data_IF_458942974558
#
_entry.id   IF_458942974558
#
_cell.length_a   1.000
_cell.length_b   1.000
_cell.length_c   1.000
_cell.angle_alpha   90.00
_cell.angle_beta   90.00
_cell.angle_gamma   90.00
#
_symmetry.space_group_name_H-M   'P 1'
#
loop_
_entity.id
_entity.type
_entity.pdbx_description
1 polymer ?
#
# COMPACT_ATOMS: atom_id res chain seq x y z
N UNK A 1 6.69 -24.55 17.73
CA UNK A 1 6.71 -23.31 18.49
C UNK A 1 8.00 -22.40 18.71
N UNK A 2 8.13 -21.33 18.55
CA UNK A 2 8.91 -20.37 18.29
C UNK A 2 8.78 -19.23 19.66
N UNK A 3 9.89 -18.98 20.12
CA UNK A 3 10.00 -17.76 20.68
C UNK A 3 11.01 -16.77 20.87
N UNK A 4 10.41 -15.78 20.93
CA UNK A 4 11.04 -14.35 20.68
C UNK A 4 11.07 -13.45 21.99
N UNK A 5 12.83 -13.72 22.33
CA UNK A 5 12.67 -13.43 24.03
C UNK A 5 13.44 -12.26 23.98
N UNK A 6 13.60 -11.29 24.87
CA UNK A 6 14.21 -10.21 25.37
C UNK A 6 14.41 -8.91 24.88
N UNK A 7 13.26 -9.04 23.70
CA UNK A 7 12.94 -7.90 22.60
C UNK A 7 11.90 -6.67 23.53
N UNK A 8 12.27 -5.38 22.47
CA UNK A 8 11.58 -4.39 22.94
C UNK A 8 10.11 -4.50 22.57
N UNK A 9 9.25 -5.19 22.44
CA UNK A 9 7.78 -5.49 21.96
C UNK A 9 6.89 -4.42 21.51
N UNK A 10 6.28 -3.91 20.69
CA UNK A 10 5.89 -2.60 20.50
C UNK A 10 4.59 -2.88 20.10
N UNK A 11 3.58 -3.07 21.47
CA UNK A 11 2.36 -2.95 21.23
C UNK A 11 1.74 -1.88 20.90
N UNK A 12 -0.01 -2.04 20.65
CA UNK A 12 -0.89 -1.06 19.93
C UNK A 12 -0.60 0.69 20.66
N UNK A 13 -0.27 0.28 22.20
CA UNK A 13 0.14 1.88 22.86
C UNK A 13 1.16 2.04 23.83
N UNK A 14 1.74 0.82 23.81
CA UNK A 14 3.40 0.95 24.70
C UNK A 14 3.81 0.04 23.82
N UNK A 15 5.48 -0.13 23.95
CA UNK A 15 6.53 -0.46 24.27
C UNK A 15 6.64 -1.35 25.24
N UNK A 16 6.82 -2.72 25.38
CA UNK A 16 6.60 -4.08 26.81
C UNK A 16 8.52 -4.08 26.59
N UNK A 17 9.46 -3.94 27.18
CA UNK A 17 10.86 -3.79 27.06
C UNK A 17 11.13 -4.52 28.75
N UNK A 18 11.64 -5.68 29.35
CA UNK A 18 11.89 -6.53 27.80
C UNK A 18 10.62 -7.37 27.83
N UNK A 19 10.84 -7.97 26.69
CA UNK A 19 9.35 -8.05 26.03
C UNK A 19 9.21 -9.78 25.74
N UNK A 20 8.60 -10.88 25.58
CA UNK A 20 8.33 -12.13 25.07
C UNK A 20 7.15 -12.06 23.68
N UNK A 21 7.30 -12.74 22.89
CA UNK A 21 6.42 -13.18 22.14
C UNK A 21 6.67 -14.59 21.47
N UNK A 22 5.69 -15.43 21.80
CA UNK A 22 5.82 -16.71 21.30
C UNK A 22 4.73 -17.17 20.17
N UNK A 23 5.51 -17.88 19.58
CA UNK A 23 4.59 -18.20 18.55
C UNK A 23 3.92 -19.79 18.52
N UNK A 24 3.02 -20.00 18.25
CA UNK A 24 2.76 -21.34 17.74
C UNK A 24 1.58 -21.51 16.36
N UNK A 25 2.42 -22.20 15.28
CA UNK A 25 2.14 -21.81 14.22
C UNK A 25 1.75 -21.05 13.27
N UNK A 26 1.11 -20.49 12.97
CA UNK A 26 0.35 -19.56 12.25
C UNK A 26 0.02 -18.30 13.19
N UNK A 27 -0.19 -18.68 14.83
CA UNK A 27 -0.69 -17.89 15.55
C UNK A 27 0.43 -17.03 16.58
N UNK A 28 0.20 -16.14 17.60
CA UNK A 28 0.68 -15.31 18.30
C UNK A 28 0.16 -16.29 20.10
N UNK A 29 0.82 -17.10 20.26
CA UNK A 29 0.31 -17.94 21.60
C UNK A 29 -0.28 -17.27 22.46
N UNK A 30 1.18 -16.06 22.91
CA UNK A 30 1.42 -15.46 24.31
C UNK A 30 2.33 -13.90 23.90
N UNK A 31 2.05 -13.09 24.97
CA UNK A 31 2.71 -12.32 24.85
C UNK A 31 3.43 -11.66 26.39
N UNK A 32 4.62 -11.76 26.95
CA UNK A 32 4.68 -11.94 27.98
C UNK A 32 5.76 -10.57 28.52
N UNK A 33 5.90 -9.98 29.33
CA UNK A 33 6.65 -9.26 29.98
C UNK A 33 8.07 -10.20 30.38
N UNK A 34 9.01 -9.47 30.50
CA UNK A 34 10.55 -10.25 31.14
C UNK A 34 10.83 -11.40 29.83
N UNK A 35 11.72 -12.07 29.77
CA UNK A 35 12.61 -12.82 29.27
C UNK A 35 12.00 -14.75 29.71
N UNK A 36 12.30 -14.99 28.34
CA UNK A 36 11.82 -16.47 29.03
C UNK A 36 13.45 -17.75 28.08
N UNK A 37 13.18 -18.27 28.82
CA UNK A 37 14.44 -19.17 28.59
C UNK A 37 13.80 -20.41 27.59
N UNK A 38 14.67 -21.36 26.53
CA UNK A 38 14.28 -21.96 25.70
C UNK A 38 13.49 -23.03 26.21
N UNK A 39 12.34 -23.54 25.69
CA UNK A 39 11.75 -24.91 25.89
C UNK A 39 12.38 -26.12 25.40
N UNK A 40 11.84 -27.22 25.78
CA UNK A 40 12.77 -28.43 24.88
C UNK A 40 11.85 -28.70 23.90
N UNK A 41 12.18 -28.04 22.57
CA UNK A 41 11.57 -28.47 20.70
C UNK A 41 11.14 -27.26 20.34
N UNK A 42 10.97 -26.11 21.20
CA UNK A 42 11.44 -24.59 20.49
C UNK A 42 12.44 -23.59 20.32
N UNK A 43 12.00 -23.45 18.81
CA UNK A 43 12.98 -22.55 18.55
C UNK A 43 13.14 -21.45 19.28
N UNK A 44 14.28 -20.91 19.47
CA UNK A 44 14.29 -19.54 20.23
C UNK A 44 15.46 -19.08 19.79
N UNK A 45 14.77 -17.66 19.91
CA UNK A 45 15.72 -15.89 19.79
C UNK A 45 15.75 -15.48 20.92
N UNK A 46 17.17 -15.36 21.00
CA UNK A 46 17.45 -14.15 21.56
C UNK A 46 17.70 -12.88 21.14
N UNK A 47 16.52 -11.83 21.19
CA UNK A 47 16.73 -10.34 21.00
C UNK A 47 17.33 -9.53 21.68
N UNK A 48 18.19 -9.17 22.66
CA UNK A 48 18.37 -8.21 23.56
C UNK A 48 18.80 -7.11 22.37
N UNK A 49 18.10 -5.45 22.46
CA UNK A 49 18.42 -5.00 21.21
C UNK A 49 17.94 -4.73 20.05
N UNK A 50 16.98 -5.80 20.14
CA UNK A 50 15.92 -5.85 18.65
C UNK A 50 14.73 -5.03 19.16
N UNK A 51 13.50 -4.66 18.34
CA UNK A 51 12.16 -4.14 18.37
C UNK A 51 11.64 -5.35 17.74
N UNK A 52 10.53 -6.10 18.30
CA UNK A 52 9.41 -6.67 17.59
C UNK A 52 8.17 -5.81 17.14
N UNK A 53 8.04 -5.76 16.14
CA UNK A 53 6.69 -4.46 15.48
C UNK A 53 6.08 -5.73 15.01
N UNK A 54 4.68 -5.08 14.87
CA UNK A 54 3.91 -5.88 13.77
C UNK A 54 4.14 -5.95 12.39
N UNK A 55 4.37 -7.33 11.51
CA UNK A 55 4.60 -7.20 9.96
C UNK A 55 3.97 -5.99 9.32
N UNK A 56 4.72 -5.38 8.33
CA UNK A 56 4.11 -4.08 7.83
C UNK A 56 3.28 -4.59 6.89
N UNK A 57 2.46 -3.64 6.51
CA UNK A 57 1.28 -3.54 5.17
C UNK A 57 1.58 -2.73 4.37
N UNK A 58 1.92 -3.14 3.26
CA UNK A 58 2.30 -1.94 1.93
C UNK A 58 0.82 -1.89 1.18
N UNK A 59 -0.01 -0.86 1.27
CA UNK A 59 -1.03 -0.75 0.33
C UNK A 59 -0.76 -0.20 -0.60
N UNK A 60 0.39 0.20 -1.06
CA UNK A 60 0.30 1.14 -2.41
C UNK A 60 1.83 0.59 -2.94
N UNK A 61 2.29 -0.10 -4.28
CA UNK A 61 3.21 -0.71 -4.36
C UNK A 61 3.70 -1.56 -5.74
N UNK A 62 4.03 -0.45 -6.83
CA UNK A 62 3.88 -1.06 -7.78
C UNK A 62 5.11 -1.74 -8.55
N UNK A 63 6.09 -1.75 -7.65
CA UNK A 63 7.56 -2.42 -8.15
C UNK A 63 8.54 -2.71 -7.36
N UNK A 64 9.54 -3.73 -7.09
CA UNK A 64 10.55 -4.13 -6.47
C UNK A 64 11.49 -4.69 -7.08
N UNK A 65 12.76 -3.81 -7.00
CA UNK A 65 14.34 -4.63 -7.58
C UNK A 65 14.02 -5.46 -8.97
N UNK A 66 13.91 -4.30 -9.53
CA UNK A 66 13.51 -4.74 -11.04
C UNK A 66 12.11 -5.40 -11.70
N UNK A 67 11.35 -5.58 -10.63
CA UNK A 67 10.01 -6.15 -10.89
C UNK A 67 8.82 -5.54 -10.85
N UNK A 68 8.08 -5.73 -11.68
CA UNK A 68 6.88 -4.60 -11.68
C UNK A 68 5.44 -5.15 -11.74
N UNK A 69 4.09 -4.83 -11.10
CA UNK A 69 3.57 -5.66 -10.67
C UNK A 69 2.47 -6.14 -11.86
N UNK A 70 2.56 -5.27 -13.11
CA UNK A 70 2.33 -5.27 -14.91
C UNK A 70 3.25 -6.36 -15.29
N UNK A 71 4.25 -7.08 -14.42
CA UNK A 71 4.76 -7.90 -15.41
C UNK A 71 4.19 -9.19 -15.60
N UNK A 72 3.84 -9.71 -17.12
CA UNK A 72 3.29 -11.01 -16.87
C UNK A 72 4.14 -12.20 -16.60
N UNK A 73 5.36 -12.20 -16.55
CA UNK A 73 6.19 -12.70 -16.36
C UNK A 73 6.28 -13.36 -14.75
N UNK A 74 5.41 -12.85 -13.71
CA UNK A 74 5.39 -13.27 -12.27
C UNK A 74 6.06 -11.90 -11.57
N UNK A 75 5.93 -10.72 -12.12
CA UNK A 75 6.44 -10.02 -11.21
C UNK A 75 5.36 -9.59 -9.74
N UNK A 76 4.64 -9.88 -9.73
CA UNK A 76 3.62 -9.96 -8.23
C UNK A 76 4.33 -10.80 -7.36
N UNK A 77 4.87 -12.01 -7.98
CA UNK A 77 5.31 -13.53 -7.33
C UNK A 77 6.65 -12.86 -6.71
N UNK A 78 7.46 -12.57 -7.59
CA UNK A 78 8.59 -11.79 -7.29
C UNK A 78 9.12 -11.16 -6.17
N UNK A 79 8.20 -10.03 -6.65
CA UNK A 79 7.98 -9.17 -5.53
C UNK A 79 7.71 -9.17 -3.65
N UNK A 80 6.28 -10.32 -4.16
CA UNK A 80 6.27 -11.11 -2.55
C UNK A 80 6.92 -11.61 -1.80
N UNK A 81 8.15 -12.31 -2.51
CA UNK A 81 9.13 -13.19 -1.79
C UNK A 81 10.42 -12.18 -1.26
N UNK A 82 10.36 -10.87 -2.15
CA UNK A 82 11.42 -9.56 -2.00
C UNK A 82 11.03 -8.96 -0.73
N UNK A 83 9.57 -8.62 -0.50
CA UNK A 83 9.13 -7.66 0.22
C UNK A 83 9.69 -8.06 1.82
N UNK A 84 9.83 -9.37 1.75
CA UNK A 84 10.03 -9.53 3.42
C UNK A 84 11.29 -9.16 3.50
N UNK A 85 12.39 -8.77 2.94
CA UNK A 85 13.23 -8.70 3.33
C UNK A 85 13.43 -6.67 3.87
N UNK A 86 12.28 -6.16 3.46
CA UNK A 86 11.85 -4.61 4.12
C UNK A 86 11.18 -4.90 5.19
N UNK A 87 10.66 -6.49 5.77
CA UNK A 87 9.74 -6.38 6.80
C UNK A 87 8.17 -6.53 6.33
N UNK A 88 8.07 -6.52 5.18
CA UNK A 88 7.05 -6.22 4.56
C UNK A 88 5.79 -7.95 4.69
N UNK A 89 4.67 -8.17 5.84
CA UNK A 89 4.48 -9.34 5.58
C UNK A 89 3.22 -9.18 4.72
N UNK A 90 2.69 -7.75 4.25
CA UNK A 90 1.57 -8.27 3.40
C UNK A 90 1.18 -6.81 2.46
N UNK A 91 0.76 -6.78 1.38
CA UNK A 91 1.16 -6.03 0.49
C UNK A 91 -0.48 -5.72 -1.03
N UNK A 92 -0.93 -4.97 -0.75
CA UNK A 92 -1.58 -4.94 -2.37
C UNK A 92 -0.50 -4.35 -3.49
N UNK A 93 -0.41 -5.77 -4.58
CA UNK A 93 0.28 -5.30 -5.17
C UNK A 93 -0.75 -3.87 -6.14
N UNK A 94 -0.03 -3.14 -7.04
CA UNK A 94 -0.94 -1.78 -7.15
C UNK A 94 -0.17 -1.62 -8.79
N UNK A 95 -1.61 -1.59 -9.72
CA UNK A 95 -1.23 -0.99 -11.23
C UNK A 95 -1.52 0.44 -11.66
N UNK A 96 -0.53 0.42 -12.48
CA UNK A 96 -1.02 2.01 -13.25
C UNK A 96 -2.14 1.43 -13.93
N UNK A 97 -2.68 2.85 -14.81
CA UNK A 97 -3.97 2.68 -15.32
C UNK A 97 -3.54 2.10 -17.21
N UNK A 98 -4.17 0.80 -17.28
CA UNK A 98 -3.59 -0.27 -18.08
C UNK A 98 -4.82 -0.55 -18.88
N UNK A 99 -4.81 -1.28 -19.92
CA UNK A 99 -5.93 -1.90 -20.94
C UNK A 99 -6.41 -2.39 -20.46
N UNK A 100 -7.97 -2.92 -20.78
CA UNK A 100 -8.34 -4.62 -20.10
C UNK A 100 -7.67 -5.73 -19.99
N UNK A 101 -7.34 -5.92 -21.35
CA UNK A 101 -6.08 -7.39 -21.13
C UNK A 101 -5.95 -7.46 -20.48
N UNK A 102 -4.37 -6.09 -20.16
CA UNK A 102 -3.26 -6.23 -19.22
C UNK A 102 -3.85 -6.08 -17.47
N UNK A 103 -5.07 -5.23 -17.16
CA UNK A 103 -6.00 -5.63 -16.37
C UNK A 103 -6.50 -7.00 -15.61
N UNK A 104 -6.97 -8.07 -16.94
CA UNK A 104 -7.29 -8.71 -16.55
C UNK A 104 -6.35 -9.74 -16.11
N UNK A 105 -5.25 -9.86 -17.22
CA UNK A 105 -3.62 -10.78 -16.59
C UNK A 105 -3.36 -10.64 -15.04
N UNK A 106 -2.85 -8.91 -14.50
CA UNK A 106 -2.66 -8.91 -14.36
C UNK A 106 -3.24 -8.97 -12.66
N UNK A 107 -4.77 -8.80 -12.62
CA UNK A 107 -5.72 -9.57 -11.72
C UNK A 107 -6.09 -11.06 -11.34
N UNK A 108 -5.29 -11.73 -12.26
CA UNK A 108 -5.22 -13.47 -12.26
C UNK A 108 -4.36 -13.68 -11.69
N UNK A 109 -2.70 -13.02 -12.34
CA UNK A 109 -1.66 -13.17 -11.22
C UNK A 109 -2.05 -13.01 -9.88
N UNK A 110 -2.94 -12.31 -9.32
CA UNK A 110 -3.20 -11.71 -8.31
C UNK A 110 -3.82 -12.81 -7.49
N UNK A 111 -4.94 -13.32 -7.79
CA UNK A 111 -5.94 -14.27 -7.62
C UNK A 111 -5.13 -15.19 -7.29
N UNK A 112 -4.42 -16.11 -8.48
CA UNK A 112 -3.55 -17.13 -8.00
C UNK A 112 -2.86 -17.11 -7.14
N UNK A 113 -2.13 -15.70 -6.37
CA UNK A 113 -0.95 -15.78 -5.44
C UNK A 113 -1.91 -15.91 -3.94
N UNK A 114 -3.10 -15.32 -4.23
CA UNK A 114 -3.95 -15.13 -3.31
C UNK A 114 -4.52 -16.62 -2.83
N UNK A 115 -4.66 -17.32 -3.51
CA UNK A 115 -5.44 -19.09 -3.46
C UNK A 115 -4.34 -19.82 -2.96
N UNK A 116 -2.58 -19.47 -3.44
CA UNK A 116 -1.62 -20.52 -3.53
C UNK A 116 -0.80 -19.03 -3.00
N UNK A 117 -0.43 -19.20 -2.10
CA UNK A 117 0.04 -18.06 -1.17
C UNK A 117 1.97 -18.19 -1.07
N UNK A 118 2.82 -17.73 -1.45
CA UNK A 118 4.52 -18.32 -1.52
C UNK A 118 4.50 -18.69 -0.05
N UNK A 119 5.01 -19.74 0.34
CA UNK A 119 5.59 -20.13 1.53
C UNK A 119 6.54 -19.57 2.23
N UNK A 120 7.51 -18.60 1.53
CA UNK A 120 8.64 -17.24 1.71
C UNK A 120 8.32 -16.13 1.45
N UNK A 121 7.26 -15.83 1.01
CA UNK A 121 6.59 -14.50 0.84
C UNK A 121 5.94 -14.12 1.63
N UNK A 122 5.45 -12.19 1.55
CA UNK A 122 4.63 -11.62 1.97
C UNK A 122 3.64 -11.75 1.25
N UNK A 123 2.54 -12.02 1.94
CA UNK A 123 0.67 -12.45 1.57
C UNK A 123 0.49 -11.20 0.80
N UNK A 124 -0.18 -11.75 -0.08
CA UNK A 124 -0.65 -11.18 -1.11
C UNK A 124 -2.00 -10.40 -0.95
N UNK A 125 -2.55 -9.43 -1.08
CA UNK A 125 -3.54 -8.87 -0.56
C UNK A 125 -4.50 -8.43 -1.89
N UNK A 126 -5.78 -8.32 -2.04
CA UNK A 126 -6.52 -7.78 -2.90
C UNK A 126 -6.06 -6.22 -3.74
N UNK A 127 -5.53 -6.32 -4.57
CA UNK A 127 -5.36 -5.38 -6.16
C UNK A 127 -5.38 -3.56 -5.50
N UNK A 128 -4.75 -3.25 -5.39
CA UNK A 128 -5.50 -1.71 -5.48
C UNK A 128 -4.88 -0.95 -6.97
N UNK A 129 -6.01 -0.73 -7.86
CA UNK A 129 -6.40 0.15 -9.08
C UNK A 129 -5.68 1.49 -9.12
N UNK A 130 -4.74 1.72 -9.47
CA UNK A 130 -4.41 3.35 -9.67
C UNK A 130 -4.95 3.81 -11.04
N UNK A 131 -6.40 3.53 -11.03
CA UNK A 131 -6.98 3.32 -12.22
C UNK A 131 -7.40 4.22 -13.03
N UNK A 132 -7.74 3.96 -14.19
CA UNK A 132 -7.83 4.81 -15.69
C UNK A 132 -8.34 6.15 -15.34
N UNK A 133 -9.23 6.32 -14.23
CA UNK A 133 -10.22 7.64 -13.98
C UNK A 133 -10.02 8.11 -13.19
N UNK A 134 -8.64 8.91 -13.47
CA UNK A 134 -8.26 9.83 -12.96
C UNK A 134 -8.41 11.20 -13.89
N UNK A 135 -7.62 12.35 -13.09
CA UNK A 135 -7.35 13.80 -14.39
C UNK A 135 -6.45 13.71 -14.80
N UNK A 136 -6.57 13.71 -16.03
CA UNK A 136 -5.40 13.41 -17.06
C UNK A 136 -4.38 14.76 -16.81
N UNK A 137 -5.23 15.68 -16.11
CA UNK A 137 -4.09 17.02 -16.13
C UNK A 137 -2.88 17.08 -14.84
N UNK A 138 -3.41 15.53 -13.80
CA UNK A 138 -2.53 15.52 -12.65
C UNK A 138 -1.81 13.92 -12.68
N UNK A 139 -2.51 13.15 -14.33
CA UNK A 139 -1.67 12.11 -14.20
C UNK A 139 -0.73 11.83 -13.77
N UNK A 140 0.36 12.37 -13.11
CA UNK A 140 1.87 12.53 -13.22
C UNK A 140 2.77 11.15 -14.39
N UNK A 141 3.01 10.35 -13.55
CA UNK A 141 3.80 9.09 -14.75
C UNK A 141 2.25 7.98 -15.14
N UNK A 142 1.37 8.20 -15.08
CA UNK A 142 0.19 7.24 -15.69
C UNK A 142 0.17 7.78 -17.11
N UNK A 143 -0.23 6.73 -18.14
CA UNK A 143 -0.53 6.52 -19.47
C UNK A 143 -1.86 6.97 -19.55
N UNK A 144 -1.04 8.58 -20.68
CA UNK A 144 -2.48 8.98 -20.92
C UNK A 144 -3.50 8.33 -21.98
N UNK A 145 -3.01 6.73 -22.87
CA UNK A 145 -3.63 6.59 -23.57
C UNK A 145 -4.76 5.97 -23.10
N UNK A 146 -4.28 5.32 -21.53
CA UNK A 146 -4.67 4.85 -20.72
C UNK A 146 -6.15 5.44 -20.23
N UNK A 147 -6.06 6.88 -19.85
CA UNK A 147 -6.93 7.51 -18.93
C UNK A 147 -8.46 7.21 -19.87
N UNK A 148 -9.63 7.25 -19.16
CA UNK A 148 -11.06 7.12 -19.39
C UNK A 148 -11.66 7.84 -18.36
N UNK A 149 -12.75 8.42 -18.60
CA UNK A 149 -14.00 8.99 -18.21
C UNK A 149 -15.12 8.16 -17.50
N UNK A 150 -15.14 8.14 -16.27
CA UNK A 150 -16.07 7.55 -15.54
C UNK A 150 -17.68 7.57 -16.59
N UNK A 151 -18.40 6.43 -16.58
CA UNK A 151 -19.47 6.72 -17.45
C UNK A 151 -20.39 6.91 -16.86
N UNK A 152 -21.02 8.28 -17.50
CA UNK A 152 -22.09 9.52 -17.13
C UNK A 152 -23.94 8.62 -17.23
N UNK A 153 -24.16 7.72 -17.57
CA UNK A 153 -24.95 6.69 -17.34
C UNK A 153 -25.02 5.46 -17.62
N UNK A 154 -26.05 4.92 -16.51
CA UNK A 154 -26.07 3.12 -16.93
C UNK A 154 -25.44 3.07 -18.41
N UNK A 155 -25.44 1.89 -18.67
CA UNK A 155 -24.80 1.81 -20.18
C UNK A 155 -25.49 0.10 -19.95
N UNK A 156 -26.45 -0.20 -20.85
CA UNK A 156 -27.00 -1.82 -20.71
C UNK A 156 -25.94 -2.12 -21.65
N UNK A 157 -25.03 -3.51 -21.16
CA UNK A 157 -24.25 -3.92 -21.41
C UNK A 157 -24.49 -4.24 -22.84
N UNK A 158 -23.26 -3.24 -23.74
CA UNK A 158 -23.03 -3.93 -25.01
C UNK A 158 -22.65 -4.86 -25.25
N UNK A 159 -23.82 -5.73 -26.14
CA UNK A 159 -23.31 -6.80 -26.69
C UNK A 159 -22.28 -7.02 -27.69
N UNK A 160 -21.63 -7.60 -27.47
CA UNK A 160 -20.59 -8.25 -28.63
C UNK A 160 -19.29 -7.20 -28.87
N UNK A 161 -18.26 -7.28 -28.42
CA UNK A 161 -16.98 -7.28 -28.67
C UNK A 161 -16.79 -7.27 -30.28
N UNK A 162 -16.82 -6.12 -31.10
CA UNK A 162 -16.51 -5.96 -32.57
C UNK A 162 -15.60 -6.89 -32.83
N UNK A 163 -15.22 -7.84 -33.89
CA UNK A 163 -13.99 -8.01 -33.75
C UNK A 163 -12.85 -7.14 -34.70
N UNK A 164 -12.96 -6.05 -34.57
CA UNK A 164 -12.32 -4.94 -35.06
C UNK A 164 -11.54 -3.86 -34.14
N UNK A 165 -11.95 -3.99 -33.25
CA UNK A 165 -11.42 -2.99 -31.68
C UNK A 165 -9.73 -3.66 -31.89
N UNK A 166 -9.12 -2.29 -32.01
CA UNK A 166 -7.18 -2.65 -31.24
C UNK A 166 -7.28 -2.44 -30.17
N UNK A 167 -6.36 -2.94 -29.55
CA UNK A 167 -5.76 -2.84 -28.07
C UNK A 167 -6.02 -1.27 -27.42
N UNK A 168 -5.91 -0.06 -27.58
CA UNK A 168 -6.30 1.24 -27.85
C UNK A 168 -7.45 1.56 -27.83
N UNK A 169 -8.53 0.48 -28.37
CA UNK A 169 -10.07 0.76 -28.60
C UNK A 169 -11.48 0.25 -27.44
N UNK A 170 -10.67 0.81 -26.25
CA UNK A 170 -11.42 0.14 -25.00
C UNK A 170 -12.26 1.23 -24.19
N UNK A 171 -13.75 0.40 -23.89
CA UNK A 171 -14.28 1.86 -23.04
C UNK A 171 -14.23 2.00 -21.93
N UNK A 172 -14.22 2.91 -20.85
CA UNK A 172 -14.70 2.67 -19.35
C UNK A 172 -15.40 1.24 -18.72
N UNK A 173 -16.77 1.18 -19.56
CA UNK A 173 -17.19 -0.21 -19.40
C UNK A 173 -16.34 -1.48 -19.46
N UNK A 174 -15.68 -1.49 -20.31
CA UNK A 174 -14.64 -2.60 -20.72
C UNK A 174 -13.73 -3.03 -19.30
N UNK A 175 -13.00 -1.72 -18.89
CA UNK A 175 -12.88 -1.50 -17.52
C UNK A 175 -13.23 -2.33 -16.20
N UNK A 176 -14.58 -1.77 -15.97
CA UNK A 176 -15.05 -1.54 -15.16
C UNK A 176 -15.88 -3.45 -15.05
N UNK A 177 -16.01 -4.08 -16.34
CA UNK A 177 -16.76 -5.41 -16.85
C UNK A 177 -15.37 -6.20 -16.15
N UNK A 178 -13.71 -6.22 -16.28
CA UNK A 178 -12.83 -6.98 -15.75
C UNK A 178 -12.55 -6.42 -13.92
N UNK A 179 -13.03 -5.03 -13.27
CA UNK A 179 -12.99 -4.80 -11.70
C UNK A 179 -14.00 -5.94 -11.63
N UNK A 180 -15.52 -5.96 -12.43
CA UNK A 180 -16.44 -6.64 -11.96
C UNK A 180 -16.52 -8.25 -11.87
N UNK A 181 -15.64 -9.02 -13.13
CA UNK A 181 -15.46 -10.38 -12.78
C UNK A 181 -14.07 -10.26 -11.79
N UNK A 182 -13.45 -9.76 -11.05
CA UNK A 182 -12.52 -10.30 -10.88
C UNK A 182 -12.79 -9.19 -8.82
N UNK A 183 -14.08 -9.01 -9.23
CA UNK A 183 -14.44 -8.22 -7.46
C UNK A 183 -13.50 -8.67 -6.14
N UNK A 184 -13.26 -10.00 -5.84
CA UNK A 184 -12.83 -10.61 -4.37
C UNK A 184 -11.55 -10.14 -4.68
N UNK A 185 -10.74 -9.81 -6.11
CA UNK A 185 -9.56 -9.61 -6.15
C UNK A 185 -9.07 -7.97 -6.26
N UNK A 186 -9.60 -7.46 -6.14
CA UNK A 186 -9.53 -5.48 -5.95
C UNK A 186 -10.22 -5.32 -4.97
N UNK A 187 -9.38 -4.90 -3.95
CA UNK A 187 -9.40 -3.99 -2.86
C UNK A 187 -9.81 -2.39 -2.98
N UNK A 188 -8.53 -1.59 -3.54
CA UNK A 188 -8.78 -0.26 -3.53
C UNK A 188 -8.61 -0.18 -4.86
N UNK A 189 -9.57 1.09 -5.13
CA UNK A 189 -9.64 2.04 -6.84
C UNK A 189 -9.29 3.09 -6.33
N UNK A 190 -8.35 4.00 -7.05
CA UNK A 190 -8.31 5.51 -6.86
C UNK A 190 -9.42 5.65 -8.16
N UNK A 191 -9.41 6.93 -7.74
CA UNK A 191 -10.10 7.83 -9.02
C UNK A 191 -10.10 9.61 -8.55
N UNK A 192 -10.46 10.16 -9.28
CA UNK A 192 -11.24 11.54 -9.49
C UNK A 192 -12.24 11.95 -9.18
N UNK A 193 -12.41 12.82 -8.18
CA UNK A 193 -13.85 13.26 -7.71
C UNK A 193 -14.50 13.79 -8.32
N UNK A 194 -13.69 15.09 -9.24
CA UNK A 194 -14.61 16.02 -10.17
C UNK A 194 -14.68 15.63 -11.58
N UNK A 195 -14.05 14.10 -11.58
CA UNK A 195 -14.20 13.94 -13.46
C UNK A 195 -16.24 13.62 -13.87
N UNK A 196 -17.09 14.23 -14.75
CA UNK A 196 -18.04 13.69 -15.24
C UNK A 196 -18.22 12.43 -14.76
N UNK A 197 -19.52 11.98 -13.99
CA UNK A 197 -19.74 10.44 -13.74
C UNK A 197 -18.95 9.95 -12.43
N UNK A 198 -18.55 10.51 -11.89
CA UNK A 198 -17.24 10.14 -10.71
C UNK A 198 -17.74 9.60 -9.59
N UNK A 199 -18.97 10.24 -8.81
CA UNK A 199 -19.86 10.35 -7.75
C UNK A 199 -20.33 8.87 -7.79
N UNK A 200 -21.30 8.80 -9.15
CA UNK A 200 -22.35 7.39 -8.81
C UNK A 200 -21.15 6.46 -9.41
N UNK A 201 -20.06 6.31 -9.59
CA UNK A 201 -18.91 5.29 -10.25
C UNK A 201 -18.57 5.27 -8.78
N UNK A 202 -18.16 5.98 -7.67
CA UNK A 202 -17.81 5.86 -6.20
C UNK A 202 -19.26 5.21 -5.62
N UNK A 203 -20.04 5.48 -5.35
CA UNK A 203 -21.39 4.97 -4.86
C UNK A 203 -21.09 3.45 -5.32
N UNK A 204 -21.45 3.14 -7.06
CA UNK A 204 -21.25 1.47 -7.08
C UNK A 204 -20.11 0.94 -6.77
N UNK A 205 -19.05 1.45 -7.24
CA UNK A 205 -17.89 0.73 -6.49
C UNK A 205 -17.85 0.79 -5.13
N UNK A 206 -17.87 1.49 -3.93
CA UNK A 206 -18.16 1.23 -2.64
C UNK A 206 -19.54 0.39 -2.45
N UNK A 207 -20.37 0.18 -3.20
CA UNK A 207 -21.67 -0.72 -3.00
C UNK A 207 -20.97 -2.09 -3.39
N UNK A 208 -20.38 -2.63 -4.29
CA UNK A 208 -19.40 -3.85 -4.68
C UNK A 208 -18.75 -4.39 -3.67
N UNK A 209 -17.94 -3.42 -2.63
CA UNK A 209 -17.10 -3.80 -1.38
C UNK A 209 -15.80 -3.27 -1.80
N UNK A 210 -15.82 -2.05 -3.10
CA UNK A 210 -14.27 -1.55 -2.92
C UNK A 210 -13.93 -0.80 -1.73
N UNK A 211 -13.02 -0.31 -1.67
CA UNK A 211 -12.42 0.88 -0.93
C UNK A 211 -11.79 2.01 -2.29
N UNK A 212 -12.68 3.07 -1.64
CA UNK A 212 -12.81 3.32 -3.12
C UNK A 212 -11.28 4.86 -2.20
N UNK A 213 -10.42 5.28 -3.37
CA UNK A 213 -9.27 6.21 -2.85
C UNK A 213 -9.39 7.32 -3.35
N UNK A 214 -9.72 8.54 -3.27
CA UNK A 214 -9.25 10.16 -3.88
C UNK A 214 -7.62 9.94 -4.19
N UNK A 215 -7.64 10.54 -5.68
CA UNK A 215 -6.19 10.85 -5.78
C UNK A 215 -6.30 11.01 -7.55
N UNK A 216 -5.05 11.76 -7.84
CA UNK A 216 -4.59 12.16 -8.90
C UNK A 216 -5.93 13.39 -9.93
N UNK A 217 -5.95 14.51 -8.45
CA UNK A 217 -7.90 14.79 -9.18
C UNK A 217 -6.95 16.14 -9.01
N UNK A 218 -7.62 17.05 -9.57
CA UNK A 218 -7.61 18.69 -9.50
C UNK A 218 -9.02 19.24 -8.35
N UNK A 219 -9.64 18.37 -7.92
CA UNK A 219 -11.17 18.72 -7.17
C UNK A 219 -10.93 19.58 -6.59
N UNK A 220 -11.71 20.58 -6.28
CA UNK A 220 -12.04 21.41 -5.21
C UNK A 220 -11.91 20.99 -3.76
N UNK A 221 -12.14 21.75 -3.18
CA UNK A 221 -12.89 21.33 -1.21
C UNK A 221 -14.09 20.94 -1.42
N UNK A 222 -14.86 21.60 -1.97
CA UNK A 222 -16.85 20.84 -2.27
C UNK A 222 -16.51 19.48 -3.07
N UNK A 223 -15.56 19.28 -4.47
CA UNK A 223 -15.68 18.51 -5.30
C UNK A 223 -14.86 17.53 -4.14
N UNK A 224 -13.85 17.42 -3.63
CA UNK A 224 -13.36 16.10 -2.29
C UNK A 224 -14.76 15.83 -1.69
N UNK A 225 -15.20 16.53 -0.87
CA UNK A 225 -16.27 16.19 0.34
C UNK A 225 -17.83 15.60 -0.25
N UNK A 226 -17.89 15.84 -1.82
CA UNK A 226 -18.71 15.03 -2.54
C UNK A 226 -18.53 13.72 -2.85
N UNK A 227 -16.89 13.46 -2.99
CA UNK A 227 -16.42 12.03 -3.36
C UNK A 227 -16.32 11.31 -2.10
N UNK A 228 -16.34 11.85 -0.84
CA UNK A 228 -16.48 11.17 0.70
C UNK A 228 -17.82 11.11 0.75
N UNK A 229 -18.71 11.74 1.03
CA UNK A 229 -20.09 11.59 0.99
C UNK A 229 -20.50 10.58 0.21
N UNK A 230 -20.60 10.55 -1.17
CA UNK A 230 -20.65 9.55 -1.97
C UNK A 230 -19.93 8.07 -1.90
N UNK A 231 -18.82 7.57 -0.81
CA UNK A 231 -18.70 6.69 -0.32
C UNK A 231 -17.21 6.37 0.01
N UNK A 232 -16.35 7.51 -0.83
CA UNK A 232 -14.61 7.51 -0.58
C UNK A 232 -14.66 7.15 0.93
N UNK A 233 -13.37 6.95 0.98
CA UNK A 233 -13.02 6.07 2.87
C UNK A 233 -11.53 6.31 2.40
N UNK A 234 -10.79 6.51 1.55
CA UNK A 234 -9.17 6.94 1.36
C UNK A 234 -8.81 7.77 0.58
N UNK A 235 -7.81 8.32 0.54
CA UNK A 235 -6.76 8.86 -0.21
C UNK A 235 -5.86 8.86 -0.44
N UNK A 236 -4.99 8.53 -2.25
CA UNK A 236 -4.15 7.93 -2.30
C UNK A 236 -3.15 8.76 -2.39
N UNK A 237 -2.04 8.89 -2.10
CA UNK A 237 -0.13 9.61 -1.74
C UNK A 237 -0.76 10.78 -1.52
N UNK A 238 -1.60 11.14 -0.54
CA UNK A 238 -2.51 12.82 -0.10
C UNK A 238 -0.83 13.89 -0.33
N UNK A 239 -1.19 15.02 -0.76
CA UNK A 239 -0.33 16.10 -1.66
C UNK A 239 0.17 15.71 -2.99
N UNK A 240 0.56 14.55 -3.39
CA UNK A 240 0.66 14.23 -4.25
C UNK A 240 -0.10 14.00 -5.59
N UNK A 241 0.23 14.43 -6.91
CA UNK A 241 -0.46 15.41 -8.58
C UNK A 241 -2.04 15.34 -7.35
N UNK A 242 -2.35 16.55 -6.45
CA UNK A 242 -3.79 17.35 -6.07
C UNK A 242 -2.54 19.05 -6.36
N UNK A 243 -3.74 19.54 -6.31
CA UNK A 243 -3.65 20.98 -5.82
C UNK A 243 -2.85 21.23 -4.72
N UNK A 244 -1.96 22.55 -4.49
CA UNK A 244 -1.43 22.77 -3.18
C UNK A 244 -2.49 23.31 -2.66
N UNK A 245 -2.14 22.83 -1.15
CA UNK A 245 -3.19 23.27 -0.27
C UNK A 245 -2.69 24.67 0.26
N UNK A 246 -3.99 25.45 -0.05
CA UNK A 246 -3.95 27.17 0.27
C UNK A 246 -4.67 27.60 1.23
N UNK A 247 -4.74 28.81 1.90
CA UNK A 247 -5.23 28.73 3.08
C UNK A 247 -7.31 29.32 2.54
N UNK A 248 -7.19 29.62 1.39
CA UNK A 248 -8.21 30.23 0.61
C UNK A 248 -9.09 28.95 -0.48
N UNK A 249 -7.95 28.21 -0.43
CA UNK A 249 -8.69 27.34 -2.02
C UNK A 249 -7.75 25.43 -0.72
N UNK A 250 -8.27 25.21 -0.52
CA UNK A 250 -7.91 24.10 0.38
C UNK A 250 -7.95 22.77 -0.60
N UNK A 251 -8.45 22.83 -1.45
CA UNK A 251 -8.77 21.80 -2.77
C UNK A 251 -9.04 20.37 -2.06
N UNK A 252 -8.72 19.22 -2.87
CA UNK A 252 -8.86 17.81 -2.14
C UNK A 252 -7.91 17.49 -0.76
N UNK A 253 -6.59 18.13 -0.52
CA UNK A 253 -5.93 17.57 0.26
C UNK A 253 -6.48 18.27 1.53
N UNK A 254 -7.43 19.42 1.28
CA UNK A 254 -8.27 20.36 2.76
C UNK A 254 -9.57 19.17 3.05
N UNK A 255 -10.13 18.50 1.73
CA UNK A 255 -11.27 17.76 1.93
C UNK A 255 -10.80 16.57 2.61
N UNK A 256 -9.70 16.08 2.33
CA UNK A 256 -9.14 14.88 3.01
C UNK A 256 -8.76 15.08 4.37
N UNK A 257 -8.14 16.31 4.90
CA UNK A 257 -7.69 16.39 6.49
C UNK A 257 -8.49 16.97 7.32
N UNK A 258 -9.46 17.36 6.76
CA UNK A 258 -10.67 17.84 7.65
C UNK A 258 -11.83 16.89 7.64
N UNK A 259 -11.47 15.82 7.47
CA UNK A 259 -12.81 14.55 7.35
C UNK A 259 -12.26 13.66 8.07
N UNK A 260 -13.12 12.93 9.14
CA UNK A 260 -13.01 11.43 10.14
C UNK A 260 -12.80 10.56 9.26
N UNK A 261 -13.99 10.23 7.53
CA UNK A 261 -13.75 9.19 7.32
C UNK A 261 -13.13 8.48 6.58
N UNK A 262 -12.27 9.41 6.24
CA UNK A 262 -11.18 8.82 5.07
C UNK A 262 -9.81 8.93 5.37
N UNK A 263 -9.21 7.85 5.07
CA UNK A 263 -7.54 7.53 5.74
C UNK A 263 -6.85 7.61 4.99
N UNK A 264 -5.68 8.43 4.99
CA UNK A 264 -5.10 8.87 4.00
C UNK A 264 -3.52 8.20 4.12
N UNK A 265 -2.94 7.74 2.67
CA UNK A 265 -2.06 7.09 2.29
C UNK A 265 -0.77 8.13 2.05
N UNK A 266 0.26 8.06 2.90
CA UNK A 266 1.29 8.68 2.62
C UNK A 266 2.89 8.26 2.54
N UNK A 267 3.11 8.99 1.56
CA UNK A 267 4.86 8.66 0.96
C UNK A 267 6.03 8.91 1.53
N UNK A 268 6.41 7.78 2.61
CA UNK A 268 6.85 9.19 3.64
C UNK A 268 8.21 8.62 3.90
N UNK A 269 9.00 8.99 2.63
CA UNK A 269 10.01 9.11 2.17
C UNK A 269 10.87 10.81 2.46
N UNK A 270 10.42 11.61 2.75
CA UNK A 270 10.58 12.96 3.01
C UNK A 270 11.12 13.43 1.81
N UNK A 271 10.95 12.97 0.72
CA UNK A 271 11.22 13.78 -0.84
C UNK A 271 10.23 14.00 -1.33
N UNK A 272 8.90 12.96 -1.57
CA UNK A 272 7.75 13.16 -1.78
C UNK A 272 6.81 14.12 -1.00
N UNK A 273 6.95 14.34 -0.06
CA UNK A 273 6.32 15.01 1.29
C UNK A 273 7.30 15.49 2.05
N UNK A 274 7.47 17.00 2.42
CA UNK A 274 8.41 16.88 3.53
C UNK A 274 8.23 16.61 4.88
N UNK A 275 8.95 16.09 5.77
CA UNK A 275 9.15 16.02 6.73
C UNK A 275 7.82 16.92 7.68
N UNK A 276 8.11 18.16 8.09
CA UNK A 276 7.24 18.95 7.80
C UNK A 276 5.62 18.67 8.02
N UNK A 277 5.61 18.70 6.52
CA UNK A 277 4.38 18.48 6.18
C UNK A 277 4.00 17.00 6.31
N UNK A 278 4.82 16.28 6.68
CA UNK A 278 3.94 14.90 6.70
C UNK A 278 3.58 15.30 8.55
N UNK A 279 4.59 15.56 9.55
CA UNK A 279 4.53 16.11 11.18
C UNK A 279 2.91 16.87 10.99
N UNK A 280 2.63 18.06 10.16
CA UNK A 280 1.10 18.39 10.12
C UNK A 280 0.34 17.63 10.03
N UNK A 281 0.19 16.33 8.58
CA UNK A 281 -0.57 15.90 8.39
C UNK A 281 -1.16 14.75 9.22
N UNK A 282 0.00 14.18 10.03
CA UNK A 282 -0.10 13.17 11.17
C UNK A 282 -0.83 13.72 12.04
N UNK A 283 -0.60 15.45 12.34
CA UNK A 283 -1.22 15.89 13.33
C UNK A 283 -2.99 16.09 13.12
N UNK A 284 -3.51 16.42 11.90
CA UNK A 284 -4.66 16.84 11.79
C UNK A 284 -5.36 15.08 11.79
N UNK A 285 -4.77 14.12 10.83
CA UNK A 285 -5.35 13.25 10.84
C UNK A 285 -5.12 11.69 12.30
N UNK A 286 -4.22 12.40 12.70
CA UNK A 286 -3.67 11.08 13.71
C UNK A 286 -3.36 9.52 12.87
N UNK A 287 -2.27 9.22 13.65
CA UNK A 287 -1.49 7.82 13.13
C UNK A 287 -2.57 7.01 13.00
N UNK A 288 -3.68 6.39 13.32
CA UNK A 288 -5.17 5.75 13.20
C UNK A 288 -5.98 6.07 12.19
N UNK A 289 -5.63 7.08 11.10
CA UNK A 289 -6.30 7.66 10.09
C UNK A 289 -5.71 7.81 8.66
N UNK A 290 -3.75 7.76 9.26
CA UNK A 290 -2.66 7.53 8.38
C UNK A 290 -1.95 6.08 7.74
N UNK A 291 -1.96 5.65 6.64
CA UNK A 291 -1.34 4.65 6.25
C UNK A 291 -0.40 5.12 5.13
N UNK A 292 0.84 4.67 6.22
CA UNK A 292 2.46 4.86 5.42
C UNK A 292 2.48 3.88 4.02
N UNK A 293 2.45 4.24 3.22
CA UNK A 293 2.78 3.59 1.89
C UNK A 293 4.58 3.84 1.21
N UNK A 294 4.98 2.86 0.13
CA UNK A 294 6.09 3.20 -0.48
C UNK A 294 5.55 3.93 -1.67
N UNK A 295 4.57 3.66 -2.06
CA UNK A 295 4.20 3.80 -3.83
C UNK A 295 5.78 3.82 -4.59
N UNK A 296 6.25 2.63 -4.39
CA UNK A 296 7.42 2.12 -4.67
C UNK A 296 7.59 1.67 -6.33
N UNK A 297 8.22 1.80 -6.79
CA UNK A 297 8.52 1.14 -8.02
C UNK A 297 9.18 0.15 -8.15
N UNK A 298 9.52 -0.61 -9.70
CA UNK A 298 10.56 -1.42 -9.85
C UNK A 298 11.90 -0.51 -9.50
N UNK A 299 12.15 0.29 -9.45
CA UNK A 299 13.44 0.99 -9.29
C UNK A 299 13.65 1.14 -7.82
N UNK A 300 12.90 0.53 -6.83
CA UNK A 300 12.85 0.64 -5.14
C UNK A 300 13.97 -0.78 -5.34
N UNK A 301 15.09 -0.73 -4.43
CA UNK A 301 16.09 -1.38 -3.90
C UNK A 301 17.06 -1.29 -5.19
N UNK A 302 17.17 -1.13 -5.79
CA UNK A 302 17.94 -0.81 -7.25
C UNK A 302 19.08 0.19 -7.05
N UNK A 303 20.08 0.50 -7.17
CA UNK A 303 20.96 1.24 -7.01
C UNK A 303 20.89 2.31 -8.13
N UNK A 304 21.78 3.51 -7.61
CA UNK A 304 21.56 5.19 -8.52
C UNK A 304 21.80 4.73 -9.74
N UNK A 305 20.95 5.27 -11.03
CA UNK A 305 21.41 5.08 -12.53
C UNK A 305 20.80 3.76 -12.68
N UNK A 306 20.55 2.85 -12.34
CA UNK A 306 19.88 1.89 -12.69
C UNK A 306 18.71 2.29 -13.49
N UNK A 307 18.70 1.43 -14.50
CA UNK A 307 17.21 1.32 -15.17
C UNK A 307 16.14 -0.18 -14.51
N UNK A 308 14.84 0.48 -14.71
CA UNK A 308 13.44 -0.62 -14.67
C UNK A 308 12.45 0.10 -15.24
N UNK A 309 11.51 -0.25 -14.81
CA UNK A 309 9.89 0.04 -15.88
C UNK A 309 8.83 0.36 -14.79
N UNK A 310 8.23 1.43 -15.39
CA UNK A 310 6.76 0.86 -14.64
C UNK A 310 5.67 0.84 -15.42
N UNK A 311 4.85 -0.33 -15.46
CA UNK A 311 3.99 -0.38 -16.35
C UNK A 311 4.65 -0.71 -17.96
N UNK A 312 5.89 -1.34 -17.90
CA UNK A 312 6.10 -1.15 -19.60
C UNK A 312 7.06 -0.05 -19.76
N UNK A 313 6.98 1.06 -19.36
CA UNK A 313 7.85 2.72 -19.74
C UNK A 313 9.25 2.27 -19.09
N UNK A 314 10.19 2.96 -19.57
CA UNK A 314 11.37 3.02 -19.04
C UNK A 314 11.35 3.87 -17.89
N UNK A 315 12.18 3.36 -16.79
CA UNK A 315 12.52 4.47 -15.43
C UNK A 315 13.66 4.48 -15.01
N UNK A 316 14.52 5.54 -14.94
CA UNK A 316 15.24 5.56 -14.33
C UNK A 316 15.88 6.19 -12.28
N UNK A 317 16.33 5.33 -11.79
CA UNK A 317 16.37 5.50 -10.34
C UNK A 317 17.31 6.25 -9.83
N UNK A 318 17.20 7.47 -9.25
CA UNK A 318 17.71 8.46 -8.63
C UNK A 318 17.81 8.73 -7.14
N UNK A 319 18.52 9.59 -6.69
CA UNK A 319 19.18 9.28 -5.39
C UNK A 319 17.35 9.08 -4.08
N UNK A 320 16.57 9.86 -5.07
CA UNK A 320 15.27 10.05 -4.05
C UNK A 320 13.88 9.27 -4.99
N UNK A 321 14.15 9.16 -5.90
CA UNK A 321 13.05 8.84 -6.66
C UNK A 321 13.26 8.04 -7.69
N UNK A 322 12.25 7.77 -8.86
CA UNK A 322 12.04 6.99 -9.87
C UNK A 322 11.83 8.06 -10.97
N UNK A 323 12.12 8.29 -12.46
CA UNK A 323 11.83 9.26 -13.24
C UNK A 323 11.88 8.17 -14.61
N UNK A 324 10.66 8.78 -15.65
CA UNK A 324 10.41 8.68 -17.05
C UNK A 324 11.48 9.53 -17.50
N UNK A 325 12.01 8.77 -18.78
CA UNK A 325 13.26 9.57 -19.99
C UNK A 325 12.74 11.30 -19.96
N UNK A 326 11.50 11.24 -20.18
CA UNK A 326 10.73 12.93 -20.29
C UNK A 326 11.33 13.82 -19.18
N UNK A 327 11.63 13.01 -17.88
CA UNK A 327 11.80 13.78 -16.48
C UNK A 327 10.94 13.50 -15.39
N UNK A 328 9.78 13.45 -15.70
CA UNK A 328 8.49 13.03 -15.30
C UNK A 328 8.84 12.59 -14.12
N UNK A 329 8.40 12.90 -12.49
CA UNK A 329 8.28 11.55 -11.26
C UNK A 329 7.65 10.58 -11.57
N UNK A 330 7.88 9.67 -11.60
CA UNK A 330 7.83 7.94 -11.42
C UNK A 330 7.74 7.15 -10.18
N UNK A 331 6.79 7.69 -9.38
CA UNK A 331 6.67 6.88 -7.91
C UNK A 331 8.09 7.18 -7.41
N UNK A 332 8.17 5.98 -6.03
CA UNK A 332 9.15 6.38 -4.89
C UNK A 332 10.09 5.47 -5.13
N UNK A 333 11.42 5.50 -4.79
CA UNK A 333 12.36 4.03 -4.60
C UNK A 333 12.74 4.06 -2.48
N UNK A 334 11.43 4.15 -2.56
CA UNK A 334 11.14 3.50 -0.88
C UNK A 334 10.94 2.33 -0.44
N UNK A 335 11.48 1.91 1.04
CA UNK A 335 11.65 0.63 1.40
C UNK A 335 10.93 0.55 2.85
N UNK A 336 9.86 0.05 3.23
CA UNK A 336 8.98 0.17 4.15
C UNK A 336 9.81 0.29 5.84
N UNK A 337 10.59 -0.41 5.71
CA UNK A 337 11.54 -0.28 6.82
C UNK A 337 12.25 1.28 6.91
N UNK A 338 12.78 2.11 5.54
CA UNK A 338 13.15 3.17 5.86
C UNK A 338 12.24 3.81 6.07
N UNK A 339 10.66 3.91 5.49
CA UNK A 339 9.58 4.43 5.58
C UNK A 339 9.36 4.34 7.02
N UNK A 340 9.76 3.67 8.12
CA UNK A 340 9.34 3.34 8.96
C UNK A 340 10.73 4.46 10.02
N UNK A 341 11.65 3.90 9.51
CA UNK A 341 13.01 4.45 10.28
C UNK A 341 12.73 6.19 10.26
N UNK A 342 12.61 7.04 9.06
CA UNK A 342 12.12 8.44 8.75
C UNK A 342 10.48 8.78 9.77
N UNK A 343 9.84 8.08 10.33
CA UNK A 343 8.62 8.24 11.28
C UNK A 343 9.12 8.41 12.10
N UNK A 344 10.33 7.65 12.46
CA UNK A 344 10.67 7.40 13.89
C UNK A 344 11.62 8.50 14.07
N UNK A 345 12.80 8.62 13.25
CA UNK A 345 13.91 9.14 13.62
C UNK A 345 13.93 10.80 13.13
N UNK A 346 12.90 11.31 12.27
CA UNK A 346 12.93 12.13 11.25
C UNK A 346 11.38 13.42 11.85
N UNK A 347 10.38 12.14 11.89
CA UNK A 347 9.07 13.03 12.25
C UNK A 347 9.05 13.01 13.49
N UNK A 348 9.40 12.12 14.35
CA UNK A 348 9.52 12.36 15.96
C UNK A 348 8.21 11.36 16.25
N UNK A 349 7.93 10.33 15.81
CA UNK A 349 6.69 9.27 16.14
C UNK A 349 7.45 8.71 17.12
N UNK A 350 6.44 8.40 18.08
CA UNK A 350 6.75 7.11 19.08
C UNK A 350 6.60 5.55 17.99
N UNK A 351 7.42 4.70 18.25
CA UNK A 351 7.39 3.18 17.99
C UNK A 351 5.85 3.05 17.77
N UNK A 352 5.06 2.68 18.71
CA UNK A 352 3.50 2.70 18.35
C UNK A 352 2.71 3.46 17.20
N UNK A 353 3.10 4.54 17.60
CA UNK A 353 2.79 5.31 16.24
C UNK A 353 2.95 5.16 15.23
N UNK A 354 4.44 5.13 14.74
CA UNK A 354 4.99 4.57 13.27
C UNK A 354 4.31 3.29 13.43
N UNK A 355 4.43 2.18 14.32
CA UNK A 355 3.63 0.96 13.52
C UNK A 355 2.05 1.02 13.19
N UNK A 356 1.30 1.41 13.95
CA UNK A 356 0.29 1.86 13.80
C UNK A 356 0.18 2.65 12.46
N UNK A 357 0.89 3.43 11.71
CA UNK A 357 0.50 3.81 10.34
C UNK A 357 1.13 2.34 9.21
N UNK A 358 2.30 2.01 9.57
CA UNK A 358 2.78 0.67 8.87
C UNK A 358 2.19 -0.51 9.11
N UNK A 359 1.29 -0.73 9.83
CA UNK A 359 0.83 -2.03 9.87
C UNK A 359 -0.65 -1.72 10.38
N UNK A 360 -0.82 -1.42 11.77
CA UNK A 360 -2.57 -1.53 12.27
C UNK A 360 -3.04 -0.86 11.50
N UNK A 361 -3.12 0.81 11.07
CA UNK A 361 -3.84 1.71 10.36
C UNK A 361 -4.45 0.77 8.78
N UNK A 362 -2.89 -0.01 8.02
CA UNK A 362 -3.39 -0.44 6.74
C UNK A 362 -4.62 -1.26 7.69
N UNK A 363 -4.16 -2.57 8.16
CA UNK A 363 -5.22 -3.55 8.23
C UNK A 363 -6.15 -3.41 8.43
N UNK A 364 -6.55 -2.77 9.97
CA UNK A 364 -8.12 -2.01 9.84
C UNK A 364 -9.02 -1.61 8.74
N UNK A 365 -8.27 -0.51 7.78
CA UNK A 365 -8.93 0.25 6.98
C UNK A 365 -9.38 -1.15 5.51
N UNK A 366 -8.50 -2.08 5.34
CA UNK A 366 -8.46 -3.26 4.56
C UNK A 366 -9.29 -4.35 5.42
N UNK A 367 -9.68 -3.89 6.33
CA UNK A 367 -10.36 -5.24 7.23
C UNK A 367 -10.08 -6.42 7.64
N UNK A 368 -9.01 -6.50 7.72
CA UNK A 368 -7.99 -7.88 7.66
C UNK A 368 -7.87 -8.02 9.34
N UNK A 369 -8.33 -8.93 9.56
CA UNK A 369 -8.65 -9.78 10.41
C UNK A 369 -7.51 -10.49 11.08
N UNK A 370 -7.09 -10.13 12.45
CA UNK A 370 -5.37 -10.28 12.96
C UNK A 370 -3.74 -9.95 12.89
N UNK A 371 -4.60 -9.26 11.18
CA UNK A 371 -3.26 -8.80 10.85
C UNK A 371 -3.11 -7.47 11.84
N UNK A 372 -1.79 -6.64 11.66
CA UNK A 372 -1.02 -5.69 12.14
C UNK A 372 -1.18 -5.37 13.53
N UNK A 373 -1.52 -6.20 14.32
CA UNK A 373 -1.04 -6.28 15.84
C UNK A 373 -0.20 -7.22 16.57
N UNK A 374 0.60 -7.20 17.37
CA UNK A 374 1.09 -8.05 18.39
C UNK A 374 -0.13 -8.29 19.60
N UNK A 375 -0.99 -9.59 19.62
CA UNK A 375 -1.87 -9.70 20.77
C UNK A 375 -1.68 -11.27 21.05
N UNK A 376 -2.31 -12.14 21.79
CA UNK A 376 -2.49 -13.27 21.46
C UNK A 376 -4.09 -13.73 20.70
N UNK A 377 -3.95 -14.66 19.91
CA UNK A 377 -4.77 -15.01 18.95
C UNK A 377 -4.54 -14.55 17.45
N UNK A 378 -3.83 -13.08 17.31
CA UNK A 378 -3.32 -12.52 16.22
C UNK A 378 -2.68 -13.49 15.54
N UNK A 379 -2.77 -13.38 13.82
CA UNK A 379 -1.70 -13.83 13.05
C UNK A 379 -0.14 -13.74 13.19
N UNK A 380 0.80 -14.46 13.30
CA UNK A 380 2.44 -14.44 13.71
C UNK A 380 2.94 -13.70 12.65
N UNK A 381 2.22 -12.46 12.20
CA UNK A 381 3.17 -12.10 10.93
C UNK A 381 3.90 -10.54 11.46
N UNK A 382 5.07 -10.61 11.41
CA UNK A 382 5.76 -9.91 12.58
C UNK A 382 7.02 -9.22 11.76
N UNK A 383 7.90 -8.06 12.51
CA UNK A 383 8.90 -7.64 11.90
C UNK A 383 10.27 -7.36 12.76
N UNK A 384 11.33 -7.94 12.87
CA UNK A 384 12.22 -7.58 14.08
C UNK A 384 13.03 -6.78 13.42
N UNK A 385 13.48 -5.61 14.03
CA UNK A 385 14.02 -4.58 13.23
C UNK A 385 15.62 -4.37 14.68
N UNK A 386 16.84 -4.07 14.47
CA UNK A 386 17.84 -3.86 15.15
C UNK A 386 17.67 -2.51 15.73
N UNK A 387 18.60 -1.62 16.46
CA UNK A 387 18.13 -0.53 16.98
C UNK A 387 18.99 0.70 15.43
N UNK A 388 18.84 0.19 14.71
CA UNK A 388 19.10 1.10 13.66
C UNK A 388 18.23 0.90 12.67
N UNK A 389 16.80 0.60 13.21
CA UNK A 389 15.05 -0.07 12.34
C UNK A 389 15.43 -0.35 11.07
N UNK A 390 16.31 -1.04 11.16
CA UNK A 390 16.73 -2.22 9.80
C UNK A 390 16.33 -3.17 10.12
N UNK A 391 15.73 -4.18 9.13
CA UNK A 391 14.89 -5.71 9.23
C UNK A 391 16.01 -6.50 9.27
N UNK A 392 16.10 -7.27 10.82
CA UNK A 392 16.88 -8.56 11.05
C UNK A 392 16.18 -9.32 10.80
N UNK A 393 14.77 -9.65 10.76
CA UNK A 393 13.97 -11.14 10.65
C UNK A 393 12.59 -10.24 10.52
N UNK A 394 12.14 -11.32 9.79
CA UNK A 394 10.23 -11.43 9.16
C UNK A 394 9.85 -12.49 9.07
N UNK A 395 8.90 -12.82 9.87
CA UNK A 395 7.56 -13.82 10.09
C UNK A 395 6.32 -13.33 9.14
N UNK A 396 6.07 -14.73 8.29
CA UNK A 396 4.32 -14.77 8.16
C UNK A 396 4.16 -15.60 8.42
N UNK A 397 2.79 -15.80 8.70
CA UNK A 397 1.92 -16.90 9.57
C UNK A 397 3.03 -17.82 10.28
N UNK A 398 3.83 -17.01 11.27
CA UNK A 398 4.69 -18.05 12.21
C UNK A 398 5.85 -18.52 11.74
N UNK A 399 6.16 -18.46 10.52
CA UNK A 399 7.20 -18.67 9.65
C UNK A 399 8.16 -18.24 9.61
N UNK A 400 9.50 -18.35 9.94
CA UNK A 400 10.66 -17.15 9.44
C UNK A 400 11.28 -17.27 8.40
N UNK A 401 10.62 -16.40 7.12
CA UNK A 401 10.58 -15.70 6.15
C UNK A 401 11.82 -15.02 5.58
N UNK A 402 12.53 -13.99 6.56
CA UNK A 402 13.67 -13.50 6.47
C UNK A 402 14.52 -13.45 7.59
N UNK A 403 15.57 -13.58 7.21
CA UNK A 403 16.81 -13.66 8.52
C UNK A 403 17.80 -12.94 7.34
N UNK A 404 18.27 -11.60 8.25
CA UNK A 404 19.81 -11.13 7.71
C UNK A 404 20.89 -11.87 8.55
#
# INVERSE_FOLDING_TARGET
MIVLSGAEVVLANRVQSPGTVILDDDRILEVLQGTRSASPGSLHFDLHDHYVVPGFIDVHVHGLEGFDTLDARGGVREMAVRLVRFGVTAFCPTSIACAPRALATFLAAVRDLRLQPQPAGARVLPAHLESNFINPEYRGAQPEQCLRRPPTAPSVASEAASPQRTESDYTAEDLLAEIARARSDVGIVTLAPELDGALPLIERLAADGHRVSLGHSGATFEQGMAGIKSGARAATHLFNRMPAFAHRDPGLVGAVLASDEVAAELICDGYHVHPAVLQIAIAAKHPDRVMAITDATAGAGLPVGARAALGGRAITVRESAAYLEDGTLAGSVLTMDRAFGLLVGRVGLSLPDAAAMCSTTPARELGLRGLGVIAPGALADLTVLDRNLTVAQTYVDGRLVYQR
#
